data_IF_263035654286
#
_entry.id   IF_263035654286
#
_cell.length_a   1.000
_cell.length_b   1.000
_cell.length_c   1.000
_cell.angle_alpha   90.00
_cell.angle_beta   90.00
_cell.angle_gamma   90.00
#
_symmetry.space_group_name_H-M   'P 1'
#
loop_
_entity.id
_entity.type
_entity.pdbx_description
1 polymer ?
#
# COMPACT_ATOMS: atom_id res chain seq x y z
N UNK A 1 -34.00 -3.64 52.22
CA UNK A 1 -32.97 -2.78 52.50
C UNK A 1 -32.15 -2.87 51.16
N UNK A 2 -32.56 -1.19 51.06
CA UNK A 2 -31.52 -1.31 49.43
C UNK A 2 -30.59 -1.03 49.93
N UNK A 3 -29.08 -1.05 48.46
CA UNK A 3 -28.04 -1.16 48.92
C UNK A 3 -27.56 -0.24 47.53
N UNK A 4 -27.42 1.07 47.97
CA UNK A 4 -27.72 2.26 47.07
C UNK A 4 -26.06 2.20 46.68
N UNK A 5 -26.20 2.37 45.31
CA UNK A 5 -24.96 2.19 44.48
C UNK A 5 -24.83 3.98 44.51
N UNK A 6 -23.51 3.46 45.15
CA UNK A 6 -22.51 4.83 45.21
C UNK A 6 -21.39 4.59 44.54
N UNK A 7 -21.22 4.19 43.36
CA UNK A 7 -20.05 4.46 42.45
C UNK A 7 -19.61 5.52 42.29
N UNK A 8 -19.25 5.87 42.75
CA UNK A 8 -18.61 7.47 42.81
C UNK A 8 -17.54 7.64 41.56
N UNK A 9 -17.60 8.03 40.28
CA UNK A 9 -17.26 8.17 39.17
C UNK A 9 -15.90 8.93 39.57
N UNK A 10 -15.21 9.17 40.29
CA UNK A 10 -13.95 10.27 40.41
C UNK A 10 -13.46 9.94 39.07
N UNK A 11 -12.71 10.83 38.40
CA UNK A 11 -11.97 10.83 37.19
C UNK A 11 -10.63 10.55 38.32
N UNK A 12 -9.73 9.64 37.02
CA UNK A 12 -8.40 9.50 37.90
C UNK A 12 -7.87 10.27 37.69
N UNK A 13 -6.87 10.65 39.17
CA UNK A 13 -5.89 11.74 39.08
C UNK A 13 -5.27 11.73 38.32
N UNK A 14 -4.77 12.38 37.33
CA UNK A 14 -3.83 12.53 36.14
C UNK A 14 -1.97 12.78 36.76
N UNK A 15 -1.21 12.21 36.62
CA UNK A 15 -0.28 12.07 36.57
C UNK A 15 0.82 13.44 35.73
N UNK A 16 0.62 14.34 36.59
CA UNK A 16 0.79 15.57 36.01
C UNK A 16 2.77 15.81 35.92
N UNK A 17 3.60 14.94 36.47
CA UNK A 17 4.77 14.97 36.09
C UNK A 17 5.07 13.63 35.28
N UNK A 18 4.42 12.73 34.72
CA UNK A 18 4.35 11.55 33.66
C UNK A 18 3.85 12.52 32.32
N UNK A 19 2.75 13.19 32.33
CA UNK A 19 2.36 13.92 31.11
C UNK A 19 3.17 15.03 30.73
N UNK A 20 3.75 15.78 31.95
CA UNK A 20 4.94 17.05 31.74
C UNK A 20 6.05 16.36 30.93
N UNK A 21 6.58 15.05 30.82
CA UNK A 21 7.89 14.59 30.12
C UNK A 21 7.60 13.69 29.71
N UNK A 22 7.30 13.73 28.29
CA UNK A 22 6.49 12.83 27.00
C UNK A 22 7.83 12.05 26.48
N UNK A 23 9.23 12.11 26.90
CA UNK A 23 9.92 11.16 26.88
C UNK A 23 10.01 10.11 28.33
N UNK A 24 9.48 10.28 29.06
CA UNK A 24 9.42 9.03 30.69
C UNK A 24 8.26 8.41 30.36
N UNK A 25 6.81 8.75 29.51
CA UNK A 25 6.05 7.61 29.31
C UNK A 25 5.88 7.12 28.25
N UNK A 26 6.60 6.07 27.96
CA UNK A 26 6.53 5.38 26.33
C UNK A 26 5.36 3.93 26.42
N UNK A 27 4.48 3.85 27.34
CA UNK A 27 3.26 3.12 27.80
C UNK A 27 2.52 3.97 27.94
N UNK A 28 1.40 3.80 26.52
CA UNK A 28 0.30 4.70 27.02
C UNK A 28 -0.92 3.86 26.84
N UNK A 29 -1.76 3.47 27.61
CA UNK A 29 -3.19 2.65 27.61
C UNK A 29 -3.93 3.07 26.82
N UNK A 30 -3.57 2.82 25.22
CA UNK A 30 -4.49 2.88 24.15
C UNK A 30 -5.72 2.45 24.46
N UNK A 31 -7.05 2.75 23.85
CA UNK A 31 -8.38 1.60 23.32
C UNK A 31 -7.80 0.93 22.43
N UNK A 32 -8.08 -0.41 22.68
CA UNK A 32 -7.88 -1.59 22.27
C UNK A 32 -8.89 -1.62 20.94
N UNK A 33 -9.91 -0.85 20.80
CA UNK A 33 -10.70 -0.67 19.61
C UNK A 33 -10.24 0.77 18.86
N UNK A 34 -9.35 1.61 19.24
CA UNK A 34 -8.45 2.42 18.48
C UNK A 34 -7.65 2.38 17.86
N UNK A 35 -6.52 1.14 18.24
CA UNK A 35 -5.56 0.92 18.16
C UNK A 35 -5.73 -0.43 16.55
N UNK A 36 -6.91 -1.07 16.81
CA UNK A 36 -6.87 -2.01 15.61
C UNK A 36 -7.57 -1.39 14.28
N UNK A 37 -8.24 -0.26 14.74
CA UNK A 37 -9.16 0.35 13.82
C UNK A 37 -7.57 1.10 12.85
N UNK A 38 -6.57 1.64 13.72
CA UNK A 38 -4.97 2.68 13.22
C UNK A 38 -4.87 1.01 12.30
N UNK A 39 -4.57 0.00 13.23
CA UNK A 39 -3.59 -1.07 12.21
C UNK A 39 -4.34 -1.52 11.14
N UNK A 40 -5.74 -1.94 11.06
CA UNK A 40 -6.16 -2.27 9.66
C UNK A 40 -6.36 -1.38 8.67
N UNK A 41 -6.29 -0.02 9.05
CA UNK A 41 -6.31 1.38 8.00
C UNK A 41 -4.98 1.60 7.54
N UNK A 42 -3.95 1.00 8.16
CA UNK A 42 -2.24 0.74 7.71
C UNK A 42 -2.06 -0.48 6.74
N UNK A 43 -2.72 -1.84 7.38
CA UNK A 43 -2.90 -2.82 6.27
C UNK A 43 -3.52 -2.68 4.78
N UNK A 44 -4.61 -2.14 4.86
CA UNK A 44 -5.72 -2.03 4.05
C UNK A 44 -4.91 -0.90 2.65
N UNK A 45 -4.47 0.07 3.29
CA UNK A 45 -3.31 1.05 2.78
C UNK A 45 -2.24 0.72 1.67
N UNK A 46 -1.64 -0.24 2.45
CA UNK A 46 -0.50 -1.04 2.33
C UNK A 46 -0.75 -1.79 0.93
N UNK A 47 -2.31 -2.69 1.11
CA UNK A 47 -2.76 -3.92 0.33
C UNK A 47 -3.42 -2.64 -0.83
N UNK A 48 -3.88 -1.58 -0.91
CA UNK A 48 -4.42 -1.00 -2.19
C UNK A 48 -3.03 -0.77 -2.94
N UNK A 49 -2.35 0.53 -1.98
CA UNK A 49 -0.79 0.60 -2.65
C UNK A 49 0.13 -0.69 -3.73
N UNK A 50 0.21 -1.68 -3.03
CA UNK A 50 0.72 -2.85 -3.57
C UNK A 50 0.06 -3.43 -5.14
N UNK A 51 -1.31 -3.24 -4.52
CA UNK A 51 -2.34 -3.62 -6.08
C UNK A 51 -2.48 -2.61 -6.97
N UNK A 52 -2.25 -1.61 -6.58
CA UNK A 52 -1.90 -0.42 -7.85
C UNK A 52 -0.38 -0.79 -8.63
N UNK A 53 0.31 -1.01 -7.73
CA UNK A 53 2.12 -0.87 -8.63
C UNK A 53 1.63 -2.11 -9.38
N UNK A 54 1.27 -3.15 -8.86
CA UNK A 54 1.14 -4.74 -9.84
C UNK A 54 0.04 -4.39 -11.18
N UNK A 55 -1.14 -3.42 -10.77
CA UNK A 55 -1.99 -3.41 -12.33
C UNK A 55 -1.19 -2.41 -13.52
N UNK A 56 -0.19 -1.02 -12.65
CA UNK A 56 0.47 -0.43 -13.26
C UNK A 56 1.44 -1.13 -13.97
N UNK A 57 2.43 -2.27 -13.57
CA UNK A 57 3.51 -2.66 -13.89
C UNK A 57 3.12 -3.81 -14.96
N UNK A 58 2.18 -4.61 -14.44
CA UNK A 58 1.32 -5.30 -15.71
C UNK A 58 0.88 -4.50 -16.93
N UNK A 59 0.57 -3.09 -16.75
CA UNK A 59 -0.26 -2.57 -18.15
C UNK A 59 1.37 -2.18 -18.38
N UNK A 60 2.22 -1.50 -18.09
CA UNK A 60 3.19 -0.99 -18.55
C UNK A 60 3.72 -2.40 -19.28
N UNK A 61 4.08 -3.57 -18.33
CA UNK A 61 4.58 -4.69 -19.34
C UNK A 61 3.84 -4.92 -20.43
N UNK A 62 2.39 -5.11 -20.53
CA UNK A 62 1.88 -5.52 -21.88
C UNK A 62 2.04 -4.28 -22.75
N UNK A 63 2.14 -2.92 -22.31
CA UNK A 63 2.71 -1.66 -23.84
C UNK A 63 4.19 -2.48 -24.32
N UNK A 64 5.03 -2.46 -23.13
CA UNK A 64 6.67 -2.86 -23.74
C UNK A 64 6.19 -4.44 -24.80
N UNK A 65 5.28 -5.25 -23.95
CA UNK A 65 5.90 -6.85 -24.83
C UNK A 65 5.16 -6.28 -26.61
N UNK A 66 4.11 -4.99 -26.80
CA UNK A 66 3.36 -5.09 -28.20
C UNK A 66 4.34 -4.14 -28.69
N UNK A 67 5.24 -3.36 -28.26
CA UNK A 67 6.14 -2.40 -29.15
C UNK A 67 7.34 -3.40 -29.14
N UNK A 68 7.95 -4.37 -28.69
CA UNK A 68 8.82 -5.46 -29.13
C UNK A 68 8.48 -5.94 -30.07
N UNK A 69 7.09 -7.08 -30.29
CA UNK A 69 7.08 -7.75 -30.97
C UNK A 69 6.71 -6.59 -32.33
N UNK A 70 6.09 -5.83 -32.33
CA UNK A 70 6.35 -4.64 -33.93
C UNK A 70 7.54 -4.35 -34.09
N UNK A 71 8.45 -4.34 -33.46
CA UNK A 71 9.88 -4.16 -33.70
C UNK A 71 10.36 -5.53 -34.65
N UNK A 72 10.16 -6.25 -33.96
CA UNK A 72 10.44 -7.64 -34.95
C UNK A 72 9.90 -7.87 -36.31
N UNK A 73 8.67 -7.70 -35.81
CA UNK A 73 7.38 -7.94 -37.72
C UNK A 73 8.49 -7.39 -38.40
N UNK A 74 8.70 -5.80 -38.27
CA UNK A 74 9.27 -4.71 -38.78
C UNK A 74 10.36 -4.73 -39.48
N UNK A 75 11.78 -5.24 -38.53
CA UNK A 75 12.93 -6.33 -39.02
C UNK A 75 12.64 -7.17 -39.65
N UNK A 76 12.28 -8.22 -39.70
CA UNK A 76 11.69 -9.29 -40.45
C UNK A 76 11.37 -8.94 -41.69
N UNK A 77 10.21 -8.12 -42.00
CA UNK A 77 9.54 -7.36 -43.15
C UNK A 77 10.69 -6.80 -44.00
N UNK A 78 11.75 -5.34 -43.29
CA UNK A 78 12.65 -5.30 -43.98
C UNK A 78 13.30 -6.32 -44.48
N UNK A 79 14.11 -7.45 -43.78
CA UNK A 79 14.92 -7.95 -44.48
C UNK A 79 14.52 -9.13 -45.72
N UNK A 80 13.13 -9.66 -45.49
CA UNK A 80 12.46 -9.89 -46.04
C UNK A 80 12.17 -8.91 -47.48
N UNK A 81 11.74 -7.97 -47.88
CA UNK A 81 12.03 -6.89 -48.78
C UNK A 81 13.14 -7.00 -49.34
N UNK A 82 14.23 -6.73 -49.06
CA UNK A 82 15.67 -6.94 -49.26
C UNK A 82 15.90 -7.88 -49.86
N UNK A 83 16.09 -9.18 -49.65
CA UNK A 83 15.82 -10.26 -50.06
C UNK A 83 15.42 -11.07 -51.27
N UNK A 84 13.87 -10.51 -50.87
CA UNK A 84 13.34 -10.57 -52.37
C UNK A 84 13.48 -9.34 -53.35
N UNK A 85 13.85 -8.52 -53.21
CA UNK A 85 14.14 -7.93 -54.10
C UNK A 85 16.10 -8.03 -55.25
N UNK A 86 16.89 -8.89 -54.36
CA UNK A 86 18.06 -9.43 -54.77
C UNK A 86 17.83 -10.59 -55.38
N UNK A 87 16.70 -11.45 -54.95
CA UNK A 87 16.63 -12.42 -55.98
C UNK A 87 15.30 -12.41 -56.98
N UNK A 88 14.56 -11.37 -57.41
CA UNK A 88 14.03 -11.42 -58.40
C UNK A 88 14.83 -10.34 -59.74
N UNK A 89 16.32 -10.26 -59.40
CA UNK A 89 17.65 -9.79 -60.63
C UNK A 89 18.26 -11.33 -60.69
#
# INVERSE_FOLDING_TARGET
>A
MATDGTDTATFPEGDAEAELNPGLNKSFEVDPVSSEIAADKVQQNLERKENEKAKRDAAQTLKKTIIISAVIVAVAGAAFAITKKMKEK
#
